data_IF_444487575430
#
_entry.id   IF_444487575430
#
_cell.length_a   1.000
_cell.length_b   1.000
_cell.length_c   1.000
_cell.angle_alpha   90.00
_cell.angle_beta   90.00
_cell.angle_gamma   90.00
#
_symmetry.space_group_name_H-M   'P 1'
#
loop_
_entity.id
_entity.type
_entity.pdbx_description
1 polymer ?
#
# COMPACT_ATOMS: atom_id res chain seq x y z
N UNK A 1 -12.51 32.76 16.29
CA UNK A 1 -11.46 31.62 16.20
C UNK A 1 -11.07 31.21 14.40
N UNK A 2 -10.48 31.56 13.68
CA UNK A 2 -10.12 30.93 12.88
C UNK A 2 -9.71 29.59 12.23
N UNK A 3 -10.66 28.83 11.38
CA UNK A 3 -10.83 27.95 11.47
C UNK A 3 -10.17 27.52 9.96
N UNK A 4 -9.24 27.17 10.09
CA UNK A 4 -7.71 27.20 9.34
C UNK A 4 -8.48 26.03 7.77
N UNK A 5 -8.63 26.46 6.84
CA UNK A 5 -9.22 25.77 5.93
C UNK A 5 -8.11 24.38 5.96
N UNK A 6 -8.60 22.74 5.86
CA UNK A 6 -7.77 21.74 5.26
C UNK A 6 -6.20 22.26 4.27
N UNK A 7 -4.83 22.44 4.99
CA UNK A 7 -4.29 22.69 3.59
C UNK A 7 -4.27 21.69 2.69
N UNK A 8 -4.96 21.37 1.40
CA UNK A 8 -4.63 20.62 0.14
C UNK A 8 -3.48 19.78 0.09
N UNK A 9 -3.05 18.94 0.50
CA UNK A 9 -1.52 18.14 0.25
C UNK A 9 -1.78 18.21 -1.34
N UNK A 10 -0.51 18.24 -1.92
CA UNK A 10 -0.36 17.85 -3.26
C UNK A 10 0.28 16.22 -2.71
N UNK A 11 0.62 15.38 -4.18
CA UNK A 11 1.29 14.27 -4.40
C UNK A 11 2.87 15.22 -4.05
N UNK A 12 3.69 14.40 -3.71
CA UNK A 12 4.84 14.74 -3.85
C UNK A 12 5.53 14.48 -5.22
N UNK A 13 6.47 15.56 -5.88
CA UNK A 13 7.19 15.59 -6.94
C UNK A 13 7.91 13.84 -7.14
N UNK A 14 8.00 13.74 -6.10
CA UNK A 14 9.02 11.94 -5.82
C UNK A 14 7.83 10.97 -6.53
N UNK A 15 6.93 10.57 -5.56
CA UNK A 15 5.56 9.59 -6.40
C UNK A 15 5.23 10.15 -7.63
N UNK A 16 4.91 11.91 -8.17
CA UNK A 16 4.41 11.67 -9.42
C UNK A 16 5.53 11.64 -10.61
N UNK A 17 7.03 11.04 -10.22
CA UNK A 17 7.74 10.44 -11.17
C UNK A 17 8.46 8.85 -11.26
N UNK A 18 8.34 8.33 -9.92
CA UNK A 18 8.03 7.14 -9.11
C UNK A 18 6.64 6.36 -9.78
N UNK A 19 5.23 6.48 -9.79
CA UNK A 19 4.17 6.42 -10.11
C UNK A 19 4.29 5.68 -11.69
N UNK A 20 4.50 7.02 -12.93
CA UNK A 20 4.65 6.68 -14.08
C UNK A 20 5.48 5.44 -14.69
N UNK A 21 6.88 5.62 -13.83
CA UNK A 21 8.05 4.58 -14.33
C UNK A 21 7.34 2.89 -13.59
N UNK A 22 6.57 3.15 -12.74
CA UNK A 22 6.10 1.92 -12.08
C UNK A 22 4.80 1.22 -12.75
N UNK A 23 4.36 1.96 -13.36
CA UNK A 23 3.12 1.49 -14.52
C UNK A 23 3.30 1.53 -15.84
N UNK A 24 4.76 1.77 -16.16
CA UNK A 24 4.90 1.35 -17.42
C UNK A 24 5.47 0.02 -17.41
N UNK A 25 6.02 -0.61 -16.18
CA UNK A 25 6.36 -1.92 -16.19
C UNK A 25 5.41 -2.76 -15.13
N UNK A 26 4.66 -2.57 -14.68
CA UNK A 26 3.70 -3.44 -13.82
C UNK A 26 2.38 -3.20 -14.11
N UNK A 27 1.84 -3.98 -13.63
CA UNK A 27 -0.02 -3.98 -13.91
C UNK A 27 -0.07 -3.85 -12.40
N UNK A 28 -1.43 -3.73 -12.08
CA UNK A 28 -1.76 -4.39 -10.22
C UNK A 28 -3.22 -4.43 -10.56
N UNK A 29 -3.88 -5.43 -9.60
CA UNK A 29 -5.13 -6.14 -9.96
C UNK A 29 -5.38 -6.07 -8.03
N UNK A 30 -6.84 -6.63 -8.04
CA UNK A 30 -7.14 -6.72 -6.60
C UNK A 30 -8.20 -7.64 -6.65
N UNK A 31 -8.28 -8.84 -5.18
CA UNK A 31 -9.32 -8.85 -4.85
C UNK A 31 -9.97 -8.41 -4.01
N UNK A 32 -11.24 -8.03 -3.66
CA UNK A 32 -11.96 -7.55 -2.17
C UNK A 32 -12.68 -8.63 -1.59
N UNK A 33 -12.79 -8.71 -0.57
CA UNK A 33 -13.70 -10.03 0.32
C UNK A 33 -14.01 -9.30 1.91
N UNK A 34 -15.07 -8.52 1.94
CA UNK A 34 -15.78 -7.67 3.12
C UNK A 34 -14.47 -6.86 3.44
N UNK A 35 -13.80 -6.60 4.46
CA UNK A 35 -12.62 -5.69 5.04
C UNK A 35 -11.93 -6.15 4.41
N UNK A 36 -10.83 -6.96 3.70
CA UNK A 36 -9.85 -7.48 3.63
C UNK A 36 -9.72 -6.86 1.72
N UNK A 37 -8.38 -6.66 1.13
CA UNK A 37 -7.81 -6.67 -0.51
C UNK A 37 -6.80 -7.37 -0.26
N UNK A 38 -6.69 -8.26 -1.35
CA UNK A 38 -5.46 -8.84 -1.64
C UNK A 38 -5.29 -8.01 -3.02
N UNK A 39 -4.02 -7.92 -3.19
CA UNK A 39 -3.44 -7.03 -4.14
C UNK A 39 -2.46 -7.99 -4.97
N UNK A 40 -2.10 -8.18 -6.58
CA UNK A 40 -1.10 -9.07 -7.47
C UNK A 40 -0.47 -7.85 -8.27
N UNK A 41 0.64 -8.43 -8.41
CA UNK A 41 1.43 -7.88 -9.52
C UNK A 41 1.79 -8.08 -10.42
N UNK A 42 1.78 -7.62 -11.63
CA UNK A 42 1.79 -8.38 -12.72
C UNK A 42 2.86 -7.48 -13.76
N UNK A 43 3.62 -8.38 -14.59
CA UNK A 43 4.52 -7.48 -15.24
C UNK A 43 3.53 -7.19 -16.53
N UNK A 44 3.67 -5.70 -16.96
CA UNK A 44 2.93 -5.69 -18.30
C UNK A 44 3.53 -6.42 -19.62
N UNK A 45 4.42 -6.85 -19.57
CA UNK A 45 5.10 -7.63 -21.11
C UNK A 45 5.02 -9.04 -21.19
N UNK A 46 4.69 -9.10 -19.77
CA UNK A 46 4.65 -10.80 -19.65
C UNK A 46 4.02 -11.69 -19.01
N UNK A 47 3.44 -12.82 -19.02
CA UNK A 47 2.54 -13.25 -18.11
C UNK A 47 2.70 -14.08 -16.76
N UNK A 48 3.81 -13.09 -16.59
CA UNK A 48 4.63 -13.83 -15.24
C UNK A 48 3.98 -12.45 -13.97
N UNK A 49 3.30 -13.45 -13.09
CA UNK A 49 3.37 -12.13 -11.52
C UNK A 49 4.33 -12.60 -10.81
N UNK A 50 4.80 -11.35 -10.41
CA UNK A 50 5.69 -10.76 -9.54
C UNK A 50 5.69 -11.32 -8.30
N UNK A 51 4.23 -10.62 -7.37
CA UNK A 51 4.43 -10.97 -6.17
C UNK A 51 2.60 -11.03 -6.34
N UNK A 52 2.14 -12.23 -5.45
CA UNK A 52 1.01 -12.82 -5.27
C UNK A 52 1.13 -12.42 -3.25
N UNK A 53 -0.59 -12.18 -2.98
CA UNK A 53 -1.03 -11.51 -1.53
C UNK A 53 -0.13 -10.80 -1.04
N UNK A 54 -0.63 -9.33 -1.59
CA UNK A 54 -0.09 -8.20 -0.45
C UNK A 54 -1.79 -7.84 0.06
N UNK A 55 -1.66 -8.03 1.10
CA UNK A 55 -2.84 -7.96 1.90
C UNK A 55 -3.00 -7.00 2.88
N UNK A 56 -4.18 -6.12 2.60
CA UNK A 56 -4.93 -4.81 3.66
C UNK A 56 -6.18 -5.44 4.41
N UNK A 57 -6.43 -4.95 5.06
CA UNK A 57 -7.41 -5.19 6.16
C UNK A 57 -8.05 -4.09 6.90
N UNK A 58 -9.14 -3.33 6.24
CA UNK A 58 -9.92 -2.43 7.23
C UNK A 58 -10.53 -2.75 8.23
N UNK A 59 -10.47 -1.64 9.33
CA UNK A 59 -11.60 -2.03 10.84
C UNK A 59 -12.13 -0.45 10.97
N UNK A 60 -13.21 -0.47 10.64
CA UNK A 60 -14.36 0.90 10.08
C UNK A 60 -14.02 1.08 12.16
N UNK A 61 -14.10 0.17 12.75
CA UNK A 61 -14.45 0.69 13.99
C UNK A 61 -13.26 0.94 14.84
N UNK A 62 -11.80 0.48 14.30
CA UNK A 62 -10.82 1.28 14.83
C UNK A 62 -9.79 1.92 14.34
N UNK A 63 -10.79 2.74 13.17
CA UNK A 63 -9.76 3.23 11.93
C UNK A 63 -8.60 3.26 11.62
N UNK A 64 -8.57 1.65 11.74
CA UNK A 64 -7.18 1.38 10.88
C UNK A 64 -6.85 0.11 10.06
N UNK A 65 -6.38 0.82 9.39
CA UNK A 65 -6.11 -0.30 7.82
C UNK A 65 -4.43 -1.08 8.04
N UNK A 66 -4.43 -2.01 8.51
CA UNK A 66 -3.82 -2.79 8.43
C UNK A 66 -2.97 -3.41 7.39
N UNK A 67 -1.60 -3.30 7.24
CA UNK A 67 -1.28 -3.80 6.45
C UNK A 67 -0.55 -5.36 6.83
N UNK A 68 -1.60 -5.91 6.46
CA UNK A 68 -1.37 -7.76 7.01
C UNK A 68 0.44 -8.35 6.52
N UNK A 69 0.42 -8.13 4.70
CA UNK A 69 1.59 -8.66 4.17
C UNK A 69 1.57 -7.63 3.10
N UNK A 70 3.23 -7.32 3.00
CA UNK A 70 3.89 -6.33 1.49
C UNK A 70 4.92 -6.57 1.83
N UNK A 71 5.28 -7.97 0.52
CA UNK A 71 6.53 -8.40 -0.13
C UNK A 71 6.37 -8.58 -1.75
N UNK A 72 6.54 -6.84 -2.32
CA UNK A 72 6.16 -7.09 -3.75
C UNK A 72 6.85 -7.98 -4.12
N UNK A 73 8.17 -8.38 -4.05
CA UNK A 73 9.35 -9.03 -5.05
C UNK A 73 9.97 -7.98 -6.13
N UNK A 74 9.82 -6.65 -6.10
CA UNK A 74 9.43 -5.97 -6.86
C UNK A 74 11.67 -5.55 -7.40
N UNK A 75 12.28 -6.10 -5.87
CA UNK A 75 13.82 -5.67 -5.92
C UNK A 75 14.41 -6.71 -7.08
N UNK A 76 13.50 -8.03 -7.27
CA UNK A 76 14.29 -8.85 -8.41
C UNK A 76 14.19 -8.05 -9.97
N UNK A 77 13.49 -6.87 -10.05
CA UNK A 77 13.61 -6.72 -11.07
C UNK A 77 14.57 -5.06 -11.80
N UNK A 78 15.31 -5.03 -13.10
CA UNK A 78 15.92 -3.93 -12.75
C UNK A 78 15.11 -2.62 -13.02
N UNK A 79 16.29 -1.75 -12.12
CA UNK A 79 15.83 -0.30 -12.04
C UNK A 79 14.71 -0.24 -10.66
N UNK A 80 15.06 -1.16 -9.88
CA UNK A 80 13.41 -1.37 -8.94
C UNK A 80 13.60 -0.31 -7.99
N UNK A 81 14.46 0.43 -7.47
CA UNK A 81 14.94 0.66 -6.33
C UNK A 81 14.21 1.39 -5.70
N UNK A 82 12.74 2.05 -6.04
CA UNK A 82 12.13 2.91 -5.91
C UNK A 82 10.82 2.23 -6.36
N UNK A 83 10.08 1.31 -6.55
CA UNK A 83 9.18 0.35 -7.28
C UNK A 83 8.30 0.31 -6.30
N UNK A 84 8.88 -0.34 -4.84
CA UNK A 84 8.16 -1.16 -4.10
C UNK A 84 7.52 0.25 -2.87
N UNK A 85 8.27 0.88 -2.88
CA UNK A 85 7.67 2.91 -2.51
C UNK A 85 6.32 3.18 -3.19
N UNK A 86 6.31 3.70 -4.87
CA UNK A 86 5.53 3.74 -5.71
C UNK A 86 4.57 2.66 -5.38
N UNK A 87 4.73 1.22 -5.21
CA UNK A 87 3.44 0.33 -5.03
C UNK A 87 2.81 0.37 -3.87
N UNK A 88 3.48 0.20 -2.66
CA UNK A 88 2.42 0.82 -1.36
C UNK A 88 1.93 1.82 -1.26
N UNK A 89 2.51 3.31 -1.62
CA UNK A 89 1.64 4.89 -2.23
C UNK A 89 0.48 4.48 -3.08
N UNK A 90 0.64 3.22 -4.57
CA UNK A 90 -0.68 3.43 -4.83
C UNK A 90 -1.79 2.47 -3.80
N UNK A 91 -1.35 1.40 -3.54
CA UNK A 91 -2.29 0.18 -2.47
C UNK A 91 -2.82 1.06 -1.81
N UNK A 92 -2.16 2.02 -0.62
CA UNK A 92 -2.67 2.76 0.47
C UNK A 92 -3.72 3.88 0.01
N UNK A 93 -3.57 4.40 -0.73
CA UNK A 93 -4.79 5.28 -1.91
C UNK A 93 -5.99 4.70 -2.39
N UNK A 94 -6.05 3.16 -2.97
CA UNK A 94 -6.77 2.34 -3.31
C UNK A 94 -7.62 2.29 -1.97
N UNK A 95 -6.64 1.26 -1.18
CA UNK A 95 -7.77 1.02 0.15
C UNK A 95 -8.51 2.03 0.46
N UNK A 96 -7.92 3.10 0.10
CA UNK A 96 -9.23 4.39 1.26
C UNK A 96 -10.09 5.32 0.20
N UNK A 97 -9.13 4.70 -1.06
CA UNK A 97 -10.74 4.94 -1.67
C UNK A 97 -11.90 3.95 -1.80
N UNK A 98 -11.50 2.61 -1.62
CA UNK A 98 -12.36 1.73 -1.95
C UNK A 98 -12.94 0.95 -0.57
N UNK A 99 -12.70 1.99 1.07
CA UNK A 99 -13.34 1.81 1.86
C UNK A 99 -13.85 3.41 2.08
N UNK A 100 -14.17 4.25 1.33
CA UNK A 100 -14.45 5.83 1.52
C UNK A 100 -13.88 6.13 3.12
N UNK A 101 -12.32 5.82 2.88
CA UNK A 101 -11.68 5.98 4.70
C UNK A 101 -11.91 8.00 4.52
N UNK A 102 -11.81 7.83 5.84
CA UNK A 102 -11.36 9.29 6.33
C UNK A 102 -10.17 9.82 7.09
N UNK A 103 -9.79 10.79 6.93
CA UNK A 103 -8.25 11.41 7.28
C UNK A 103 -7.75 11.24 9.02
N UNK A 104 -8.97 10.57 9.77
CA UNK A 104 -8.98 9.83 11.37
C UNK A 104 -8.34 8.23 11.10
N UNK A 105 -7.96 8.07 10.18
CA UNK A 105 -7.81 6.46 9.46
C UNK A 105 -6.42 6.73 9.88
N UNK A 106 -5.94 5.41 9.89
CA UNK A 106 -4.10 5.34 10.75
C UNK A 106 -4.02 3.62 9.59
N UNK A 107 -2.71 3.91 9.37
CA UNK A 107 -1.93 2.53 8.59
C UNK A 107 -1.17 2.17 9.57
N UNK A 108 -1.99 0.49 10.09
CA UNK A 108 -1.05 0.02 11.16
C UNK A 108 0.03 -1.27 10.30
N UNK A 109 1.04 -1.90 11.08
CA UNK A 109 1.85 -2.76 10.35
C UNK A 109 2.77 -3.75 11.55
N UNK A 110 3.05 -4.51 11.02
CA UNK A 110 4.04 -5.54 11.94
C UNK A 110 5.38 -5.80 10.70
N UNK A 111 6.66 -5.87 11.42
CA UNK A 111 7.86 -5.87 10.65
C UNK A 111 9.13 -5.88 11.69
N UNK A 112 9.97 -6.15 11.15
CA UNK A 112 11.60 -6.06 11.73
C UNK A 112 12.23 -4.68 11.65
N UNK A 113 12.80 -4.32 12.48
CA UNK A 113 13.76 -2.71 13.05
C UNK A 113 14.60 -2.50 11.32
N UNK A 114 14.99 -3.52 10.81
CA UNK A 114 15.91 -3.37 9.87
C UNK A 114 15.07 -2.92 8.47
N UNK A 115 13.59 -3.35 8.54
CA UNK A 115 12.56 -3.03 7.43
C UNK A 115 11.93 -2.10 7.33
N UNK A 116 11.77 -1.71 9.10
CA UNK A 116 11.39 -0.33 9.63
C UNK A 116 12.21 0.25 8.69
N UNK A 117 13.74 0.57 9.42
CA UNK A 117 14.96 1.54 9.18
C UNK A 117 14.80 1.94 7.67
N UNK A 118 14.80 0.83 7.10
CA UNK A 118 15.29 0.71 5.75
C UNK A 118 14.38 1.45 4.83
N UNK A 119 12.88 0.81 5.24
CA UNK A 119 12.03 0.79 3.88
C UNK A 119 10.85 2.26 4.62
N UNK A 120 10.08 1.83 5.72
CA UNK A 120 8.96 2.18 6.03
C UNK A 120 9.08 3.40 6.48
N UNK A 121 9.94 3.91 7.51
CA UNK A 121 10.54 5.21 8.28
C UNK A 121 10.92 6.08 7.19
N UNK A 122 11.25 5.85 5.83
CA UNK A 122 11.92 6.64 4.27
C UNK A 122 11.40 7.05 3.45
N UNK A 123 9.72 6.15 4.10
CA UNK A 123 8.89 6.69 2.95
C UNK A 123 8.31 8.31 3.30
N UNK A 124 8.36 9.53 3.06
CA UNK A 124 7.95 10.27 3.74
C UNK A 124 6.72 11.07 3.52
N UNK A 125 5.85 10.40 2.27
CA UNK A 125 4.35 10.56 1.76
C UNK A 125 3.70 9.93 3.19
N UNK A 126 4.29 8.62 4.01
CA UNK A 126 4.14 8.34 4.92
C UNK A 126 4.43 8.90 6.01
N UNK A 127 4.03 9.24 7.80
CA UNK A 127 5.06 9.65 8.39
C UNK A 127 4.93 8.16 9.57
N UNK A 128 5.65 7.20 8.96
CA UNK A 128 5.85 5.98 9.70
C UNK A 128 6.56 6.22 10.76
N UNK A 129 6.13 6.18 12.47
CA UNK A 129 7.11 5.79 13.55
C UNK A 129 6.54 4.87 14.45
N UNK A 130 7.54 4.15 15.33
CA UNK A 130 7.46 3.08 15.74
C UNK A 130 6.43 3.42 16.81
N UNK A 131 5.51 2.56 17.14
CA UNK A 131 4.26 2.05 18.09
C UNK A 131 4.44 1.32 18.65
N UNK A 132 4.82 0.60 18.95
CA UNK A 132 5.74 -0.80 19.82
C UNK A 132 6.69 -1.47 19.45
N UNK A 133 7.83 -1.60 20.33
CA UNK A 133 8.39 -3.15 20.03
C UNK A 133 7.83 -4.32 20.61
N UNK A 134 7.33 -5.28 19.93
CA UNK A 134 7.42 -6.41 20.39
C UNK A 134 8.32 -7.82 20.91
N UNK A 135 8.41 -8.60 21.71
CA UNK A 135 8.69 -9.80 21.68
C UNK A 135 9.30 -10.82 20.28
N UNK A 136 10.01 -10.90 19.79
CA UNK A 136 10.83 -11.33 18.81
C UNK A 136 11.26 -11.21 17.98
N UNK A 137 11.77 -9.52 18.34
CA UNK A 137 12.56 -9.21 16.84
C UNK A 137 11.83 -8.22 15.98
N UNK A 138 10.37 -7.74 16.01
CA UNK A 138 9.29 -7.28 15.67
C UNK A 138 8.70 -5.56 16.11
N UNK A 139 8.90 -5.40 15.57
CA UNK A 139 8.08 -3.43 15.70
C UNK A 139 6.83 -3.19 15.12
N UNK A 140 6.00 -3.00 15.85
CA UNK A 140 4.74 -2.14 15.47
C UNK A 140 5.01 -0.53 14.77
N UNK A 141 4.69 -0.45 13.64
CA UNK A 141 4.50 0.87 13.20
C UNK A 141 3.21 1.55 12.86
N UNK A 142 3.22 2.29 12.95
CA UNK A 142 1.86 3.56 12.59
C UNK A 142 2.25 4.41 11.55
N UNK A 143 1.05 4.97 10.72
CA UNK A 143 0.83 5.93 10.53
C UNK A 143 -0.22 7.00 10.33
N UNK A 144 -0.50 8.30 10.14
CA UNK A 144 -1.49 8.56 9.50
C UNK A 144 -1.97 8.54 8.34
N UNK A 145 -3.09 8.52 7.32
CA UNK A 145 -3.75 8.39 6.15
C UNK A 145 -3.81 9.64 5.70
N UNK A 146 -3.04 10.06 4.88
CA UNK A 146 -3.10 11.75 4.00
C UNK A 146 -4.28 11.31 2.48
N UNK A 147 -5.06 11.60 2.90
CA UNK A 147 -6.22 11.74 1.45
C UNK A 147 -5.37 12.80 0.51
N UNK A 148 -4.50 11.64 -0.85
CA UNK A 148 -4.71 12.97 -1.89
C UNK A 148 -5.28 12.13 -3.21
N UNK A 149 -5.50 13.49 -3.80
CA UNK A 149 -6.12 12.84 -5.44
C UNK A 149 -5.36 11.92 -6.72
N UNK A 150 -4.97 11.18 -5.70
CA UNK A 150 -4.21 9.92 -6.78
C UNK A 150 -5.13 9.30 -7.41
N UNK A 151 -5.15 9.34 -8.84
CA UNK A 151 -5.71 8.41 -9.73
C UNK A 151 -5.31 7.25 -9.73
N UNK A 152 -6.24 6.44 -9.07
CA UNK A 152 -5.86 4.58 -8.61
C UNK A 152 -6.63 3.55 -9.63
N UNK A 153 -7.66 4.32 -10.67
CA UNK A 153 -8.34 3.79 -11.75
C UNK A 153 -7.43 2.65 -12.50
N UNK A 154 -6.31 2.80 -12.70
CA UNK A 154 -5.62 1.85 -13.18
C UNK A 154 -5.64 0.13 -12.48
N UNK A 155 -6.28 0.35 -11.55
CA UNK A 155 -5.64 -1.18 -10.38
C UNK A 155 -6.95 -1.72 -10.99
N UNK A 156 -7.15 -2.76 -11.26
CA UNK A 156 -8.38 -3.32 -11.45
C UNK A 156 -8.64 -4.74 -11.07
N UNK A 157 -10.11 -4.46 -10.35
CA UNK A 157 -10.86 -6.04 -9.88
C UNK A 157 -10.39 -6.76 -10.82
N UNK A 158 -10.25 -7.89 -10.15
CA UNK A 158 -9.35 -9.55 -10.99
C UNK A 158 -10.85 -10.33 -10.61
N UNK A 159 -11.22 -10.80 -11.90
CA UNK A 159 -12.12 -11.73 -12.28
C UNK A 159 -11.76 -13.01 -12.06
N UNK A 160 -11.77 -13.67 -11.55
CA UNK A 160 -11.59 -15.11 -11.29
C UNK A 160 -12.27 -16.33 -12.16
N UNK A 161 -11.81 -17.18 -12.74
CA UNK A 161 -12.45 -18.41 -13.24
C UNK A 161 -12.53 -19.39 -12.11
N UNK A 162 -13.85 -20.02 -11.80
CA UNK A 162 -14.52 -21.28 -10.99
C UNK A 162 -12.80 -21.90 -10.97
N UNK A 163 -12.49 -22.15 -9.28
CA UNK A 163 -11.56 -23.08 -8.54
C UNK A 163 -10.27 -22.50 -8.70
N UNK A 164 -9.78 -21.31 -9.04
CA UNK A 164 -8.97 -19.69 -8.00
C UNK A 164 -9.39 -19.80 -6.36
N UNK A 165 -8.68 -20.04 -5.94
CA UNK A 165 -9.17 -19.34 -4.24
C UNK A 165 -8.27 -18.18 -3.86
N UNK A 166 -8.51 -17.16 -3.87
CA UNK A 166 -7.88 -15.73 -2.88
C UNK A 166 -7.58 -16.03 -1.31
N UNK A 167 -6.66 -15.50 -1.02
CA UNK A 167 -6.27 -15.53 0.24
C UNK A 167 -5.55 -17.18 0.76
N UNK A 168 -5.48 -17.40 0.29
CA UNK A 168 -5.10 -19.14 1.10
C UNK A 168 -4.24 -19.65 0.00
N UNK A 169 -3.17 -18.28 -0.41
CA UNK A 169 -1.48 -19.31 -0.70
C UNK A 169 -0.38 -18.42 -0.04
#
# INVERSE_FOLDING_TARGET
MAISAPKMRCESGFMLTQVPIFLKNFSLSFVKEGSCIEYFIEKRFSTETISSALIFSYSPIAKDLHVSRFYPELYRQTDSKYMSAACFYLLIHHCAGSYSMDDACHISLETVPTVSDGFYIRLKDFNFHVYKNRLGNVVELISDIFRLPVDTSMIKERIFRDGDIPFLK
#
